data_IF_148337147139
#
_entry.id   IF_148337147139
#
_cell.length_a   1.000
_cell.length_b   1.000
_cell.length_c   1.000
_cell.angle_alpha   90.00
_cell.angle_beta   90.00
_cell.angle_gamma   90.00
#
_symmetry.space_group_name_H-M   'P 1'
#
loop_
_entity.id
_entity.type
_entity.pdbx_description
1 polymer ?
#
# COMPACT_ATOMS: atom_id res chain seq x y z
N UNK A 1 11.58 -8.17 9.75
CA UNK A 1 11.15 -8.36 7.84
C UNK A 1 9.63 -7.19 7.43
N UNK A 2 9.54 -6.86 6.41
CA UNK A 2 9.29 -6.25 5.57
C UNK A 2 7.69 -6.40 5.25
N UNK A 3 7.13 -7.09 6.73
CA UNK A 3 5.44 -7.60 6.00
C UNK A 3 4.69 -6.49 6.00
N UNK A 4 5.02 -5.39 6.62
CA UNK A 4 3.97 -4.17 6.62
C UNK A 4 3.88 -3.74 4.93
N UNK A 5 4.49 -3.74 3.96
CA UNK A 5 4.47 -3.19 2.83
C UNK A 5 4.02 -4.57 1.88
N UNK A 6 3.61 -5.39 1.96
CA UNK A 6 3.16 -6.45 0.76
C UNK A 6 2.28 -6.37 0.03
N UNK A 7 1.39 -4.87 0.33
CA UNK A 7 0.01 -4.93 -0.26
C UNK A 7 0.36 -3.34 -0.71
N UNK A 8 1.10 -3.18 -1.08
CA UNK A 8 1.68 -1.48 -1.31
C UNK A 8 2.07 -1.26 -2.34
N UNK A 9 1.14 -2.31 -3.49
CA UNK A 9 1.40 -2.16 -5.31
C UNK A 9 -0.37 -0.92 -5.06
N UNK A 10 -0.05 -0.03 -6.13
CA UNK A 10 -1.40 0.30 -6.44
C UNK A 10 -1.72 -0.52 -7.78
N UNK A 11 -2.79 -0.97 -7.71
CA UNK A 11 -3.46 -2.00 -8.91
C UNK A 11 -4.78 -1.79 -9.06
N UNK A 12 -5.59 -3.06 -10.13
CA UNK A 12 -6.92 -3.21 -9.97
C UNK A 12 -7.52 -5.08 -9.80
N UNK A 13 -6.20 -5.67 -9.36
CA UNK A 13 -6.02 -6.84 -8.21
C UNK A 13 -6.41 -6.83 -6.82
N UNK A 14 -6.91 -8.00 -6.45
CA UNK A 14 -6.46 -8.27 -4.80
C UNK A 14 -5.43 -8.40 -4.86
N UNK A 15 -5.08 -8.47 -3.32
CA UNK A 15 -3.22 -8.78 -3.23
C UNK A 15 -3.82 -9.82 -2.76
N UNK A 16 -2.13 -10.87 -3.10
CA UNK A 16 -1.97 -11.98 -2.69
C UNK A 16 -1.98 -12.09 -1.15
N UNK A 17 -2.88 -13.54 -0.42
CA UNK A 17 -3.04 -13.39 0.99
C UNK A 17 -1.03 -14.44 1.60
N UNK A 18 -0.69 -13.85 2.24
CA UNK A 18 0.71 -14.57 2.71
C UNK A 18 0.31 -15.20 4.01
N UNK A 19 1.09 -16.21 4.22
CA UNK A 19 1.29 -17.12 4.98
C UNK A 19 2.83 -17.00 5.73
N UNK A 20 3.02 -16.75 7.07
CA UNK A 20 4.07 -16.33 7.95
C UNK A 20 4.04 -17.33 8.67
N UNK A 21 5.50 -17.73 9.68
CA UNK A 21 5.52 -18.43 10.54
C UNK A 21 5.88 -16.83 11.85
N UNK A 22 5.00 -16.85 12.93
CA UNK A 22 5.25 -16.05 13.91
C UNK A 22 5.22 -16.77 15.09
N UNK A 23 6.41 -16.41 16.04
CA UNK A 23 6.65 -17.95 17.06
C UNK A 23 6.78 -19.07 16.75
N UNK A 24 6.83 -19.54 16.00
CA UNK A 24 6.73 -20.77 15.10
C UNK A 24 5.08 -21.55 14.95
N UNK A 25 4.23 -20.87 14.52
CA UNK A 25 3.09 -21.09 14.19
C UNK A 25 2.63 -20.03 13.00
N UNK A 26 1.92 -21.00 12.09
CA UNK A 26 1.72 -20.06 11.00
C UNK A 26 0.52 -19.09 11.04
N UNK A 27 0.61 -17.93 10.62
CA UNK A 27 -0.14 -16.84 10.65
C UNK A 27 -0.10 -16.85 9.40
N UNK A 28 -1.80 -16.68 8.78
CA UNK A 28 -2.20 -16.35 7.43
C UNK A 28 -2.92 -14.55 7.47
N UNK A 29 -1.94 -13.76 6.63
CA UNK A 29 -3.02 -12.62 6.26
C UNK A 29 -3.65 -12.26 4.98
N UNK A 30 -5.04 -12.20 5.30
CA UNK A 30 -6.48 -12.47 4.13
C UNK A 30 -5.75 -11.33 2.54
N UNK A 31 -6.04 -11.81 1.82
CA UNK A 31 -6.02 -10.79 0.47
C UNK A 31 -6.72 -9.23 1.03
N UNK A 32 -6.46 -8.27 0.41
CA UNK A 32 -6.96 -7.36 0.77
C UNK A 32 -7.25 -6.53 -1.08
N UNK A 33 -8.07 -5.77 -0.73
CA UNK A 33 -8.98 -5.54 -1.92
C UNK A 33 -8.23 -4.46 -2.55
N UNK A 34 -8.17 -4.10 -4.05
CA UNK A 34 -7.24 -3.40 -4.87
C UNK A 34 -7.39 -1.72 -4.53
N UNK A 35 -6.49 -1.16 -4.29
CA UNK A 35 -6.63 0.27 -4.79
C UNK A 35 -6.11 0.88 -5.93
N UNK A 36 -7.11 1.25 -6.40
CA UNK A 36 -6.13 1.82 -8.03
C UNK A 36 -5.70 3.76 -8.04
N UNK A 37 -5.84 3.84 -7.14
CA UNK A 37 -5.13 5.81 -7.08
C UNK A 37 -4.41 5.82 -5.70
N UNK A 38 -3.37 6.05 -6.21
CA UNK A 38 -2.17 7.30 -5.06
C UNK A 38 -2.57 8.45 -5.93
N UNK A 39 -2.96 8.93 -4.88
CA UNK A 39 -3.30 10.38 -4.33
C UNK A 39 -2.51 10.85 -3.05
N UNK A 40 -1.18 12.07 -3.63
CA UNK A 40 -0.45 12.35 -2.78
C UNK A 40 -0.28 13.21 -1.71
N UNK A 41 -1.61 13.41 -1.69
CA UNK A 41 -2.35 14.23 -1.13
C UNK A 41 -3.09 14.09 0.66
N UNK A 42 -2.70 12.73 0.58
CA UNK A 42 -3.23 11.75 2.04
C UNK A 42 -1.67 11.32 2.04
N UNK A 43 -2.21 10.89 3.53
CA UNK A 43 -0.88 10.72 4.92
C UNK A 43 -0.67 9.36 4.04
N UNK A 44 1.12 8.93 3.46
CA UNK A 44 1.56 7.67 3.41
C UNK A 44 2.90 7.69 4.68
N UNK A 45 2.77 8.23 5.44
CA UNK A 45 3.49 7.94 6.89
C UNK A 45 3.37 8.47 7.77
N UNK A 46 3.82 8.20 8.35
CA UNK A 46 3.40 8.34 9.79
C UNK A 46 4.94 8.16 11.16
N UNK A 47 4.92 8.97 12.13
CA UNK A 47 6.09 9.32 12.73
C UNK A 47 6.27 7.85 13.51
N UNK A 48 7.45 7.25 13.95
CA UNK A 48 7.48 5.78 14.57
C UNK A 48 8.63 5.84 16.09
N UNK A 49 8.19 7.05 16.63
CA UNK A 49 9.46 7.26 17.59
C UNK A 49 8.88 6.90 18.94
N UNK A 50 7.21 6.28 19.25
CA UNK A 50 6.73 5.25 20.16
C UNK A 50 5.77 4.21 19.94
N UNK A 51 7.21 2.98 19.72
CA UNK A 51 6.63 1.82 19.82
C UNK A 51 5.34 1.30 18.94
N UNK A 52 5.21 0.14 17.96
CA UNK A 52 4.16 -0.76 17.51
C UNK A 52 2.99 -0.29 17.53
N UNK A 53 3.00 0.08 15.99
CA UNK A 53 1.53 -0.19 15.30
C UNK A 53 0.14 0.48 15.65
N UNK A 54 0.13 1.42 16.25
CA UNK A 54 -1.20 2.11 15.99
C UNK A 54 -1.33 3.59 15.64
N UNK A 55 -2.32 3.62 15.17
CA UNK A 55 -2.37 4.92 14.17
C UNK A 55 -3.81 4.57 12.93
N UNK A 56 -4.40 5.46 12.27
CA UNK A 56 -5.23 5.50 11.16
C UNK A 56 -4.05 6.07 9.73
N UNK A 57 -4.20 5.33 8.60
CA UNK A 57 -3.56 5.42 7.39
C UNK A 57 -4.49 5.61 6.22
N UNK A 58 -4.15 5.69 5.18
CA UNK A 58 -4.91 4.79 4.00
C UNK A 58 -4.40 3.69 3.57
N UNK A 59 -5.21 3.05 4.24
CA UNK A 59 -4.83 1.25 4.51
C UNK A 59 -5.02 0.45 5.92
N UNK A 60 -4.95 -0.42 6.14
CA UNK A 60 -5.52 -0.99 7.31
C UNK A 60 -4.49 -0.97 8.65
N UNK A 61 -3.14 -1.15 8.30
CA UNK A 61 -1.97 -1.43 9.77
C UNK A 61 -0.68 -0.58 9.21
N UNK A 62 0.53 0.18 9.90
CA UNK A 62 1.33 0.80 9.98
C UNK A 62 2.02 0.65 11.30
N UNK A 63 3.44 0.42 11.56
CA UNK A 63 4.29 1.37 11.40
C UNK A 63 6.24 1.41 11.47
N UNK A 64 6.53 2.04 11.07
CA UNK A 64 8.22 2.70 11.40
C UNK A 64 9.65 1.76 10.28
N UNK A 65 9.97 2.71 9.32
CA UNK A 65 10.92 2.53 8.20
C UNK A 65 10.18 1.67 6.51
N UNK A 66 8.60 1.65 6.98
CA UNK A 66 7.99 1.02 6.06
C UNK A 66 6.86 2.02 5.17
N UNK A 67 7.06 3.40 5.67
CA UNK A 67 6.04 4.53 5.07
C UNK A 67 6.87 5.43 4.28
N UNK A 68 6.36 6.24 3.59
CA UNK A 68 6.88 7.41 2.27
C UNK A 68 6.34 8.55 2.89
N UNK A 69 7.39 9.71 3.49
CA UNK A 69 7.09 11.07 3.66
C UNK A 69 6.70 11.64 2.01
N UNK A 70 5.47 11.89 1.25
CA UNK A 70 5.24 12.07 -0.16
C UNK A 70 5.26 13.91 0.17
N UNK A 71 5.84 14.72 -1.01
CA UNK A 71 5.94 16.17 -0.91
C UNK A 71 4.66 16.96 -0.95
N UNK A 72 3.40 16.29 -0.92
CA UNK A 72 2.19 16.94 -0.99
C UNK A 72 2.06 17.93 -2.12
N UNK A 73 2.28 17.49 -3.29
CA UNK A 73 2.59 18.68 -4.67
C UNK A 73 1.23 18.78 -5.15
N UNK A 74 0.01 17.19 -4.74
CA UNK A 74 -1.24 17.45 -5.55
C UNK A 74 -1.41 16.48 -7.09
N UNK A 75 -0.23 15.69 -6.55
CA UNK A 75 0.17 14.74 -7.83
C UNK A 75 -0.98 13.72 -7.44
N UNK A 76 -1.91 13.00 -8.29
CA UNK A 76 -2.76 11.51 -8.48
C UNK A 76 -2.14 10.73 -9.85
N UNK A 77 -1.93 9.46 -9.08
CA UNK A 77 -1.66 8.62 -9.91
C UNK A 77 -2.21 7.18 -10.36
N UNK A 78 -3.47 7.31 -11.32
CA UNK A 78 -4.19 6.37 -11.42
C UNK A 78 -3.73 5.44 -12.30
N UNK A 79 -4.07 3.87 -11.81
CA UNK A 79 -4.31 2.39 -12.75
C UNK A 79 -5.53 2.98 -13.43
N UNK A 80 -5.35 2.70 -14.95
CA UNK A 80 -6.38 2.45 -15.98
C UNK A 80 -6.73 1.16 -16.51
N UNK A 81 -5.80 0.17 -16.53
CA UNK A 81 -6.03 -1.13 -16.81
C UNK A 81 -4.42 -1.55 -16.53
N UNK A 82 -4.74 -2.80 -16.58
CA UNK A 82 -3.03 -3.98 -16.72
C UNK A 82 -3.46 -4.84 -18.07
N UNK A 83 -2.83 -5.11 -18.92
CA UNK A 83 -2.85 -6.32 -20.07
C UNK A 83 -3.35 -7.54 -19.32
N UNK A 84 -3.74 -8.08 -20.30
CA UNK A 84 -4.04 -9.57 -19.90
C UNK A 84 -2.99 -10.19 -19.19
N UNK A 85 -1.94 -10.39 -20.12
CA UNK A 85 -0.55 -11.18 -19.57
C UNK A 85 -0.10 -10.47 -18.53
N UNK A 86 -0.72 -9.58 -18.18
CA UNK A 86 0.06 -8.81 -16.68
C UNK A 86 1.47 -7.97 -16.70
N UNK A 87 1.85 -7.54 -17.74
CA UNK A 87 3.40 -6.88 -18.21
C UNK A 87 3.33 -5.98 -18.37
N UNK A 88 2.13 -5.43 -18.60
CA UNK A 88 2.24 -3.87 -19.01
C UNK A 88 0.86 -3.23 -18.04
N UNK A 89 1.10 -1.89 -17.31
CA UNK A 89 -0.14 -1.03 -16.92
C UNK A 89 0.22 0.13 -17.98
N UNK A 90 -1.12 0.70 -18.01
CA UNK A 90 -1.51 1.74 -18.15
C UNK A 90 -1.88 2.60 -16.61
N UNK A 91 -1.27 3.69 -16.86
CA UNK A 91 -1.42 4.98 -15.54
C UNK A 91 -2.09 6.46 -16.64
N UNK A 92 -2.77 6.88 -15.81
CA UNK A 92 -2.76 8.44 -16.08
C UNK A 92 -2.56 9.33 -14.54
N UNK A 93 -1.68 10.37 -14.73
CA UNK A 93 -0.69 11.30 -14.01
C UNK A 93 -1.35 12.65 -14.26
N UNK A 94 -2.31 13.21 -13.25
CA UNK A 94 -3.42 13.85 -13.26
C UNK A 94 -2.52 14.93 -11.67
N UNK A 95 -3.19 16.49 -12.12
CA UNK A 95 -3.69 17.20 -10.51
C UNK A 95 -4.63 16.33 -9.94
N UNK A 96 -4.46 15.97 -8.72
CA UNK A 96 -5.49 15.42 -7.85
C UNK A 96 -6.59 16.53 -7.90
N UNK A 97 -7.59 16.07 -8.52
CA UNK A 97 -9.01 17.14 -8.20
C UNK A 97 -9.70 17.17 -6.96
#
# INVERSE_FOLDING_TARGET
PRILTFDSTFGLEATDAITINKNSQPVTIPSQPAVPVFDDRKDYWFNADEHAATGSHVGRYEPGWYSVNVPKTGTQIRVKGTSAQGNFMQVEVSPAR
#
